data_IF_914792141493
#
_entry.id   IF_914792141493
#
_cell.length_a   1.000
_cell.length_b   1.000
_cell.length_c   1.000
_cell.angle_alpha   90.00
_cell.angle_beta   90.00
_cell.angle_gamma   90.00
#
_symmetry.space_group_name_H-M   'P 1'
#
loop_
_entity.id
_entity.type
_entity.pdbx_description
1 polymer ?
#
# COMPACT_ATOMS: atom_id res chain seq x y z
N UNK A 1 -24.28 -6.19 2.10
CA UNK A 1 -23.57 -6.12 1.22
C UNK A 1 -22.19 -6.67 1.63
N UNK A 2 -21.35 -7.98 1.25
CA UNK A 2 -19.87 -7.69 1.73
C UNK A 2 -19.77 -6.67 1.05
N UNK A 3 -18.12 -6.38 1.54
CA UNK A 3 -17.27 -5.14 0.79
C UNK A 3 -16.29 -5.65 0.09
N UNK A 4 -16.46 -5.39 -0.95
CA UNK A 4 -14.88 -5.35 -1.67
C UNK A 4 -13.55 -5.96 -1.30
N UNK A 5 -12.95 -6.96 -0.71
CA UNK A 5 -11.49 -7.34 -0.10
C UNK A 5 -10.55 -6.55 -0.86
N UNK A 6 -9.49 -5.61 -0.08
CA UNK A 6 -8.55 -5.25 -0.98
C UNK A 6 -7.81 -4.22 0.05
N UNK A 7 -6.68 -3.93 -0.45
CA UNK A 7 -5.66 -2.51 0.58
C UNK A 7 -5.77 -1.69 -0.78
N UNK A 8 -5.83 -0.36 0.33
CA UNK A 8 -6.18 0.98 -0.46
C UNK A 8 -5.39 2.03 0.24
N UNK A 9 -4.43 2.86 -0.43
CA UNK A 9 -3.61 4.37 0.24
C UNK A 9 -4.21 5.35 -0.32
N UNK A 10 -4.33 6.14 0.04
CA UNK A 10 -5.51 7.46 0.10
C UNK A 10 -4.17 8.55 -0.73
N UNK A 11 -4.54 8.99 -1.45
CA UNK A 11 -3.80 9.77 -2.49
C UNK A 11 -3.64 10.97 -2.30
N UNK A 12 -4.43 11.83 -1.56
CA UNK A 12 -4.16 13.16 -1.42
C UNK A 12 -4.68 13.27 0.66
N UNK A 13 -3.66 13.03 1.21
CA UNK A 13 -3.60 12.62 2.50
C UNK A 13 -2.36 13.93 3.86
N UNK A 14 -1.67 13.81 4.18
CA UNK A 14 -0.68 14.86 4.83
C UNK A 14 0.52 14.82 4.23
N UNK A 15 1.89 15.22 3.98
CA UNK A 15 3.02 15.19 4.00
C UNK A 15 4.11 14.20 4.69
N UNK A 16 4.80 13.62 3.84
CA UNK A 16 5.69 12.24 4.47
C UNK A 16 4.45 11.38 5.21
N UNK A 17 3.04 11.10 5.61
CA UNK A 17 2.33 10.25 5.57
C UNK A 17 1.51 9.62 4.82
N UNK A 18 1.78 8.53 4.88
CA UNK A 18 0.55 7.36 4.24
C UNK A 18 -0.50 7.23 5.40
N UNK A 19 -1.97 7.10 4.16
CA UNK A 19 -2.73 6.75 5.08
C UNK A 19 -3.70 5.41 4.36
N UNK A 20 -3.52 4.39 4.85
CA UNK A 20 -3.94 3.13 4.52
C UNK A 20 -4.80 2.39 5.25
N UNK A 21 -5.68 1.94 4.44
CA UNK A 21 -6.78 1.18 4.54
C UNK A 21 -7.06 -0.43 3.96
N UNK A 22 -7.01 -1.62 5.10
CA UNK A 22 -7.03 -2.75 4.36
C UNK A 22 -8.53 -3.04 4.89
N UNK A 23 -9.52 -3.48 3.74
CA UNK A 23 -10.91 -4.34 3.74
C UNK A 23 -10.81 -5.31 3.65
N UNK A 24 -10.97 -6.45 4.94
CA UNK A 24 -10.96 -7.72 4.80
C UNK A 24 -12.49 -8.01 5.45
N UNK A 25 -13.55 -8.63 4.91
CA UNK A 25 -14.94 -9.80 5.13
C UNK A 25 -14.16 -11.09 6.64
N UNK A 26 -12.83 -11.23 6.77
CA UNK A 26 -12.70 -12.10 7.45
C UNK A 26 -11.98 -11.70 8.76
N UNK A 27 -10.91 -10.35 8.37
CA UNK A 27 -9.98 -10.36 9.57
C UNK A 27 -10.45 -9.07 9.55
N UNK A 28 -10.62 -8.52 11.00
CA UNK A 28 -10.85 -7.27 11.17
C UNK A 28 -10.09 -7.13 12.39
N UNK A 29 -9.92 -5.49 12.61
CA UNK A 29 -8.75 -5.15 13.35
C UNK A 29 -9.24 -3.78 14.17
N UNK A 30 -9.88 -3.22 14.53
CA UNK A 30 -10.03 -1.90 14.93
C UNK A 30 -11.59 -0.93 14.12
N UNK A 31 -11.93 -1.85 13.35
CA UNK A 31 -12.62 -1.21 12.25
C UNK A 31 -13.72 -2.61 11.61
N UNK A 32 -14.77 -2.56 11.70
CA UNK A 32 -15.81 -3.38 10.79
C UNK A 32 -15.22 -4.15 9.50
N UNK A 33 -14.63 -3.05 8.61
CA UNK A 33 -14.26 -3.10 7.59
C UNK A 33 -12.81 -3.98 7.46
N UNK A 34 -12.21 -4.26 8.39
CA UNK A 34 -11.05 -4.64 8.52
C UNK A 34 -9.73 -3.53 9.59
N UNK A 35 -8.96 -2.62 9.07
CA UNK A 35 -7.69 -1.88 9.32
C UNK A 35 -8.08 -0.60 8.62
N UNK A 36 -7.50 0.34 9.54
CA UNK A 36 -6.69 1.30 8.72
C UNK A 36 -5.57 1.75 9.69
N UNK A 37 -4.60 2.25 9.29
CA UNK A 37 -3.18 2.51 9.81
C UNK A 37 -2.74 3.84 8.73
N UNK A 38 -1.78 4.74 9.63
CA UNK A 38 -0.81 5.86 9.37
C UNK A 38 0.29 5.38 9.43
N UNK A 39 1.18 5.00 8.02
CA UNK A 39 2.35 4.95 8.25
C UNK A 39 3.78 6.26 7.59
N UNK A 40 4.58 6.04 8.01
CA UNK A 40 5.43 7.66 7.78
C UNK A 40 5.87 6.96 6.32
N UNK A 41 6.32 8.22 5.70
CA UNK A 41 6.64 7.90 4.59
C UNK A 41 7.52 9.44 3.85
N UNK A 42 8.12 9.15 2.61
CA UNK A 42 9.05 10.57 2.43
C UNK A 42 8.09 11.39 1.87
N UNK A 43 8.43 13.09 1.39
CA UNK A 43 7.45 13.69 1.01
C UNK A 43 7.77 13.05 -0.99
N UNK A 44 8.57 12.44 -1.44
CA UNK A 44 8.64 12.40 -2.35
C UNK A 44 7.44 11.28 -3.21
N UNK A 45 7.13 10.54 -1.54
CA UNK A 45 5.78 9.76 -2.11
C UNK A 45 4.62 10.38 -2.22
N UNK A 46 4.91 10.97 -0.89
CA UNK A 46 3.57 12.01 -0.61
C UNK A 46 3.47 12.76 -1.96
N UNK A 47 3.73 13.20 -2.46
CA UNK A 47 4.03 14.20 -3.56
C UNK A 47 3.48 13.29 -5.16
N UNK A 48 3.72 12.51 -5.21
CA UNK A 48 4.16 11.14 -6.60
C UNK A 48 2.33 10.24 -5.97
N UNK A 49 2.06 10.71 -4.82
CA UNK A 49 0.29 9.97 -3.98
C UNK A 49 -0.76 11.06 -4.78
N UNK A 50 -0.53 12.33 -4.80
CA UNK A 50 -1.58 13.16 -4.79
C UNK A 50 -1.34 13.48 -6.26
N UNK A 51 -0.20 13.28 -7.34
CA UNK A 51 -0.53 13.03 -8.82
C UNK A 51 -1.30 11.74 -9.15
N UNK A 52 -1.58 10.68 -8.23
CA UNK A 52 -2.73 9.83 -8.99
C UNK A 52 -4.31 10.14 -9.03
N UNK A 53 -4.61 9.29 -9.99
CA UNK A 53 -5.86 9.38 -9.85
C UNK A 53 -6.75 8.93 -8.77
N UNK A 54 -7.61 8.92 -8.15
CA UNK A 54 -7.81 7.75 -7.03
C UNK A 54 -9.35 7.38 -7.60
N UNK A 55 -9.44 6.02 -7.14
CA UNK A 55 -10.65 5.04 -8.18
C UNK A 55 -11.09 4.39 -7.31
N UNK A 56 -10.82 4.26 -5.76
CA UNK A 56 -11.38 3.83 -4.64
C UNK A 56 -11.86 4.57 -3.62
N UNK A 57 -13.14 4.45 -3.32
CA UNK A 57 -13.89 5.46 -1.91
C UNK A 57 -13.44 5.06 -0.77
N UNK A 58 -13.47 5.28 0.21
CA UNK A 58 -12.94 5.04 1.90
C UNK A 58 -14.25 4.22 2.08
N UNK A 59 -13.02 2.86 3.09
CA UNK A 59 -14.34 2.33 3.82
C UNK A 59 -14.92 2.24 5.04
N UNK A 60 -14.70 3.45 5.36
CA UNK A 60 -15.73 4.36 6.16
C UNK A 60 -16.51 4.98 6.04
N UNK A 61 -16.83 5.47 5.02
CA UNK A 61 -17.52 6.88 4.48
C UNK A 61 -18.58 6.50 3.57
N UNK A 62 -17.87 5.70 2.14
CA UNK A 62 -18.31 5.78 0.79
C UNK A 62 -18.54 6.49 -0.16
N UNK A 63 -17.57 7.68 0.25
CA UNK A 63 -18.12 9.23 -0.08
C UNK A 63 -17.39 8.82 -1.36
N UNK A 64 -16.96 10.56 -2.41
CA UNK A 64 -15.78 10.52 -3.27
C UNK A 64 -14.80 9.24 -3.66
N UNK A 65 -14.66 9.14 -4.65
CA UNK A 65 -12.93 8.41 -4.32
C UNK A 65 -11.60 9.09 -4.26
N UNK A 66 -11.22 8.52 -3.17
CA UNK A 66 -10.10 8.98 -2.68
C UNK A 66 -8.66 8.52 -2.23
N UNK A 67 -8.72 6.96 -2.59
CA UNK A 67 -7.90 6.03 -2.40
C UNK A 67 -7.52 5.29 -3.67
N UNK A 68 -6.56 4.78 -3.95
CA UNK A 68 -5.78 3.94 -5.11
C UNK A 68 -5.46 2.52 -4.14
N UNK A 69 -5.33 1.52 -5.06
CA UNK A 69 -5.29 0.40 -4.58
C UNK A 69 -3.58 0.20 -4.70
N UNK A 70 -3.53 -1.07 -3.34
CA UNK A 70 -1.67 -1.62 -3.69
C UNK A 70 -1.49 -2.59 -3.24
N UNK A 71 -0.06 -3.31 -3.74
CA UNK A 71 0.23 -4.63 -3.59
C UNK A 71 0.86 -5.24 -2.54
N UNK A 72 0.92 -5.92 -1.85
CA UNK A 72 2.16 -6.51 -0.99
C UNK A 72 2.88 -7.65 -1.88
N UNK A 73 3.94 -7.66 -2.33
CA UNK A 73 4.92 -8.93 -2.55
C UNK A 73 6.04 -9.46 -1.79
N UNK A 74 6.04 -10.10 -1.49
CA UNK A 74 6.92 -10.82 -0.29
C UNK A 74 7.87 -11.79 -1.17
N UNK A 75 9.28 -11.61 -1.25
CA UNK A 75 10.50 -12.26 -2.49
C UNK A 75 10.98 -13.42 -1.27
N UNK A 76 11.51 -14.17 -2.47
CA UNK A 76 12.44 -15.32 -1.80
C UNK A 76 13.09 -15.56 -0.71
N UNK A 77 13.85 -14.36 -0.43
CA UNK A 77 14.49 -13.04 0.28
C UNK A 77 13.88 -13.24 1.78
N UNK A 78 12.39 -13.11 1.70
CA UNK A 78 11.70 -12.98 2.94
C UNK A 78 11.27 -11.01 2.99
N UNK A 79 12.15 -10.77 2.18
CA UNK A 79 12.06 -9.07 2.12
C UNK A 79 10.16 -8.94 1.42
N UNK A 80 9.37 -7.80 1.93
CA UNK A 80 8.57 -7.40 1.97
C UNK A 80 8.28 -5.96 1.17
N UNK A 81 7.69 -5.80 -0.12
CA UNK A 81 7.62 -4.55 -0.84
C UNK A 81 6.19 -4.21 -0.77
N UNK A 82 5.99 -2.71 -1.29
CA UNK A 82 4.33 -2.21 -1.57
C UNK A 82 4.67 -1.94 -2.68
N UNK A 83 3.55 -2.17 -3.67
CA UNK A 83 3.71 -1.66 -4.99
C UNK A 83 2.06 -0.88 -4.54
N UNK A 84 2.69 0.18 -5.59
CA UNK A 84 1.28 1.01 -5.68
C UNK A 84 1.21 1.32 -7.51
N UNK A 85 0.29 0.59 -8.07
CA UNK A 85 0.31 0.85 -9.66
C UNK A 85 -0.23 2.13 -10.04
N UNK A 86 0.93 2.48 -10.82
CA UNK A 86 0.89 3.46 -11.67
C UNK A 86 -0.54 4.15 -12.46
N UNK A 87 -0.51 4.91 -13.70
CA UNK A 87 -1.95 4.82 -14.46
C UNK A 87 -1.32 5.44 -15.92
N UNK A 88 -1.75 5.39 -16.47
CA UNK A 88 -1.26 5.53 -18.12
C UNK A 88 -1.33 6.91 -18.56
N UNK A 89 -2.17 7.84 -17.83
CA UNK A 89 -2.04 9.54 -17.54
C UNK A 89 -1.55 9.89 -17.00
N UNK A 90 -0.89 9.18 -16.12
CA UNK A 90 0.13 9.72 -14.79
C UNK A 90 1.25 8.68 -14.25
N UNK A 91 2.71 8.50 -14.70
CA UNK A 91 3.35 7.11 -13.95
C UNK A 91 2.91 5.91 -14.22
N UNK A 92 3.40 5.75 -15.67
CA UNK A 92 2.44 4.33 -16.12
C UNK A 92 3.63 2.88 -14.99
N UNK A 93 4.54 3.31 -14.65
CA UNK A 93 5.42 1.89 -13.69
C UNK A 93 5.02 1.60 -12.54
N UNK A 94 4.27 3.15 -11.87
CA UNK A 94 3.87 2.95 -10.58
C UNK A 94 4.53 3.04 -9.69
N UNK A 95 4.72 2.89 -8.24
CA UNK A 95 6.15 3.21 -7.51
C UNK A 95 5.76 1.99 -6.32
N UNK A 96 7.32 1.44 -6.20
CA UNK A 96 7.89 0.63 -5.38
C UNK A 96 8.54 0.80 -4.41
N UNK A 97 7.82 0.30 -3.28
CA UNK A 97 8.51 1.00 -1.41
C UNK A 97 9.01 -0.02 -0.88
N UNK A 98 10.01 0.47 -0.18
CA UNK A 98 10.68 -0.79 0.88
C UNK A 98 9.88 -0.48 2.20
N UNK A 99 9.34 -1.13 2.53
CA UNK A 99 8.37 -1.56 4.15
C UNK A 99 9.30 -1.54 5.09
N UNK A 100 10.00 -1.19 5.90
CA UNK A 100 11.15 -1.10 7.14
C UNK A 100 10.38 -1.95 8.04
N UNK A 101 11.32 -3.27 7.80
CA UNK A 101 10.44 -3.89 9.25
C UNK A 101 10.46 -3.68 10.81
N UNK A 102 11.67 -3.10 10.87
CA UNK A 102 11.64 -2.26 12.45
C UNK A 102 10.57 -1.38 12.99
N UNK A 103 9.73 -1.18 11.73
CA UNK A 103 8.67 -0.20 12.30
C UNK A 103 7.91 -0.52 12.75
N UNK A 104 6.95 -0.31 13.80
CA UNK A 104 5.71 -1.07 15.01
C UNK A 104 4.57 -1.21 14.16
N UNK A 105 4.80 0.45 13.23
CA UNK A 105 3.25 -0.03 12.30
C UNK A 105 3.59 -0.41 10.87
N UNK A 106 4.44 -0.79 10.70
CA UNK A 106 4.49 -1.60 9.43
C UNK A 106 4.48 -2.78 9.78
N UNK A 107 5.36 -3.68 11.41
CA UNK A 107 5.07 -4.67 11.51
C UNK A 107 3.28 -4.73 11.97
N UNK A 108 2.21 -4.06 12.32
CA UNK A 108 0.72 -4.10 12.52
C UNK A 108 0.26 -4.29 11.50
N UNK A 109 0.48 -3.79 10.16
CA UNK A 109 0.27 -3.72 8.20
C UNK A 109 0.49 -4.91 7.88
N UNK A 110 1.49 -5.71 8.12
CA UNK A 110 2.35 -6.82 7.56
C UNK A 110 1.61 -7.71 8.49
N UNK A 111 1.21 -7.66 9.89
CA UNK A 111 0.59 -8.78 10.35
C UNK A 111 -0.58 -9.08 10.11
N UNK A 112 -1.90 -8.01 9.65
CA UNK A 112 -3.17 -8.15 9.45
C UNK A 112 -3.08 -8.54 8.32
N UNK A 113 -2.20 -7.82 6.67
CA UNK A 113 -1.88 -8.74 5.45
C UNK A 113 -1.63 -10.30 5.77
N UNK A 114 -0.87 -10.18 6.40
CA UNK A 114 -0.48 -12.25 6.18
C UNK A 114 -1.76 -12.92 6.88
N UNK A 115 -2.57 -12.40 7.72
CA UNK A 115 -3.82 -13.11 8.31
C UNK A 115 -4.96 -13.16 7.44
N UNK A 116 -5.12 -12.01 6.43
CA UNK A 116 -5.98 -11.54 5.97
C UNK A 116 -5.68 -12.31 4.40
N UNK A 117 -4.91 -12.98 4.37
CA UNK A 117 -4.56 -13.55 3.00
C UNK A 117 -4.19 -12.00 1.70
N UNK A 118 -3.28 -10.71 1.82
CA UNK A 118 -3.27 -9.88 1.17
C UNK A 118 -2.17 -10.18 0.48
N UNK A 119 -0.75 -10.77 1.42
CA UNK A 119 0.58 -11.04 0.61
C UNK A 119 0.37 -11.79 -0.53
N UNK A 120 1.11 -11.41 -1.57
CA UNK A 120 1.56 -12.13 -2.49
C UNK A 120 2.71 -12.60 -3.05
N UNK A 121 3.05 -13.95 -2.93
CA UNK A 121 4.49 -14.38 -3.43
C UNK A 121 4.76 -13.65 -4.20
N UNK A 122 6.00 -13.30 -4.36
CA UNK A 122 6.63 -12.34 -5.75
C UNK A 122 7.58 -13.48 -6.60
N UNK A 123 7.52 -13.97 -7.90
CA UNK A 123 9.09 -14.38 -8.28
C UNK A 123 9.87 -13.12 -8.59
N UNK A 124 11.09 -13.34 -8.44
CA UNK A 124 12.56 -12.93 -9.01
C UNK A 124 13.12 -12.19 -7.64
N UNK A 125 13.87 -11.19 -7.85
CA UNK A 125 14.44 -10.36 -6.40
C UNK A 125 13.64 -9.08 -6.50
N UNK A 126 14.15 -8.29 -5.08
CA UNK A 126 12.69 -7.62 -5.01
C UNK A 126 14.12 -6.02 -5.34
N UNK A 127 13.03 -5.59 -5.99
CA UNK A 127 13.17 -3.63 -6.77
C UNK A 127 14.60 -3.36 -6.02
N UNK A 128 15.35 -3.17 -6.33
CA UNK A 128 16.27 -2.45 -5.66
C UNK A 128 16.58 -0.58 -6.09
N UNK A 129 16.75 0.43 -5.85
CA UNK A 129 17.09 1.51 -6.44
C UNK A 129 18.29 1.93 -6.35
N UNK A 130 19.48 0.65 -6.27
CA UNK A 130 20.70 1.06 -6.30
C UNK A 130 21.34 -0.34 -6.99
N UNK A 131 21.10 0.42 -8.72
CA UNK A 131 21.87 -0.84 -9.63
C UNK A 131 22.63 -0.28 -10.60
N UNK A 132 22.23 1.45 -10.70
CA UNK A 132 22.87 1.97 -11.81
C UNK A 132 24.28 2.43 -11.32
N UNK A 133 25.45 1.34 -11.36
CA UNK A 133 26.60 2.03 -11.98
C UNK A 133 27.30 0.70 -13.05
N UNK A 134 26.84 1.07 -13.82
CA UNK A 134 27.22 0.72 -15.16
C UNK A 134 28.09 1.93 -15.52
N UNK A 135 29.80 2.23 -15.13
CA UNK A 135 30.60 1.86 -16.10
C UNK A 135 31.05 3.10 -17.03
#
# INVERSE_FOLDING_TARGET
MKEEERMQVKCNYDDETMHIQCVSNNVQRGREYGMAIKLPTTADISMWLREQTPTLVSAASGGAPMYTPFSLYKYSNGEIQMFVPGNKLNHEQGAVMNLHPLCGKVKKLLGFADEAGFIQDAEGVPYTTGGDTDE
#
